data_IF_296305179816
#
_entry.id   IF_296305179816
#
_cell.length_a   1.000
_cell.length_b   1.000
_cell.length_c   1.000
_cell.angle_alpha   90.00
_cell.angle_beta   90.00
_cell.angle_gamma   90.00
#
_symmetry.space_group_name_H-M   'P 1'
#
loop_
_entity.id
_entity.type
_entity.pdbx_description
1 polymer ?
#
# COMPACT_ATOMS: atom_id res chain seq x y z
N UNK A 1 9.72 -0.49 -11.11
CA UNK A 1 10.64 -0.84 -9.64
C UNK A 1 10.85 0.69 -8.66
N UNK A 2 11.21 0.00 -7.62
CA UNK A 2 11.79 1.27 -6.70
C UNK A 2 13.17 0.75 -6.28
N UNK A 3 14.26 1.59 -7.07
CA UNK A 3 15.46 1.19 -6.86
C UNK A 3 16.28 1.49 -5.79
N UNK A 4 15.78 2.20 -4.88
CA UNK A 4 16.48 2.73 -3.76
C UNK A 4 15.85 2.84 -2.39
N UNK A 5 15.33 1.66 -1.97
CA UNK A 5 14.96 1.14 -0.37
C UNK A 5 14.93 0.19 0.30
N UNK A 6 14.73 0.32 1.99
CA UNK A 6 15.43 -0.51 2.94
C UNK A 6 14.07 -1.11 3.82
N UNK A 7 14.09 -2.33 4.09
CA UNK A 7 12.66 -2.81 4.97
C UNK A 7 12.93 -1.67 6.30
N UNK A 8 12.00 -1.50 7.15
CA UNK A 8 11.68 -1.11 8.41
C UNK A 8 11.47 -2.55 8.97
N UNK A 9 12.38 -3.01 9.48
CA UNK A 9 11.85 -4.24 10.71
C UNK A 9 11.19 -3.91 11.52
N UNK A 10 10.31 -4.87 12.05
CA UNK A 10 9.21 -4.78 12.75
C UNK A 10 8.24 -3.96 12.71
N UNK A 11 7.68 -3.96 11.81
CA UNK A 11 6.66 -3.47 10.86
C UNK A 11 5.85 -4.96 10.50
N UNK A 12 4.81 -5.71 11.19
CA UNK A 12 3.80 -6.27 10.10
C UNK A 12 2.63 -6.09 10.50
N UNK A 13 1.72 -6.26 9.40
CA UNK A 13 0.34 -6.17 9.55
C UNK A 13 -0.20 -7.24 8.39
N UNK A 14 -1.08 -7.96 8.67
CA UNK A 14 -2.32 -8.95 7.65
C UNK A 14 -3.65 -8.68 7.94
N UNK A 15 -4.12 -8.46 6.64
CA UNK A 15 -5.45 -8.23 6.58
C UNK A 15 -5.77 -9.41 5.53
N UNK A 16 -7.28 -9.98 6.02
CA UNK A 16 -8.27 -10.73 5.49
C UNK A 16 -8.83 -10.61 4.62
N UNK A 17 -9.28 -11.00 3.90
CA UNK A 17 -11.10 -10.43 3.09
C UNK A 17 -11.73 -11.72 2.09
N UNK A 18 -12.40 -11.80 2.43
CA UNK A 18 -13.22 -12.69 1.15
C UNK A 18 -13.68 -12.16 -0.15
N UNK A 19 -13.34 -12.96 -1.06
CA UNK A 19 -13.99 -12.58 -2.74
C UNK A 19 -14.58 -13.87 -3.33
N UNK A 20 -15.23 -13.38 -4.28
CA UNK A 20 -15.74 -14.62 -5.04
C UNK A 20 -14.47 -14.85 -6.54
N UNK A 21 -14.63 -15.96 -6.94
CA UNK A 21 -13.76 -16.04 -7.61
C UNK A 21 -13.97 -18.22 -8.44
N UNK A 22 -14.99 -17.59 -9.66
CA UNK A 22 -15.74 -18.73 -10.18
C UNK A 22 -16.73 -19.22 -9.58
N UNK A 23 -17.28 -18.40 -8.95
CA UNK A 23 -18.64 -18.63 -8.02
C UNK A 23 -17.94 -19.82 -6.74
N UNK A 24 -17.13 -19.62 -6.29
CA UNK A 24 -16.62 -19.99 -5.19
C UNK A 24 -16.12 -19.12 -3.88
N UNK A 25 -16.34 -18.81 -2.56
CA UNK A 25 -15.77 -17.82 -1.83
C UNK A 25 -14.65 -18.33 -1.77
N UNK A 26 -13.45 -17.43 -1.40
CA UNK A 26 -12.00 -17.84 -1.15
C UNK A 26 -11.37 -16.43 -0.36
N UNK A 27 -10.93 -17.41 1.06
CA UNK A 27 -10.04 -16.35 1.48
C UNK A 27 -8.78 -15.85 1.16
N UNK A 28 -8.84 -14.36 1.07
CA UNK A 28 -7.30 -14.15 0.85
C UNK A 28 -6.55 -13.36 1.81
N UNK A 29 -5.39 -13.60 2.40
CA UNK A 29 -4.81 -13.07 3.56
C UNK A 29 -3.51 -11.76 2.47
N UNK A 30 -3.41 -11.10 2.94
CA UNK A 30 -2.57 -9.68 2.68
C UNK A 30 -1.70 -9.57 3.44
N UNK A 31 -0.47 -9.58 3.70
CA UNK A 31 0.48 -9.31 4.72
C UNK A 31 1.65 -7.96 4.06
N UNK A 32 1.36 -6.91 5.05
CA UNK A 32 2.04 -5.65 4.79
C UNK A 32 3.05 -5.60 5.84
N UNK A 33 4.37 -4.77 4.94
CA UNK A 33 5.63 -4.32 5.78
C UNK A 33 5.71 -2.90 5.47
N UNK A 34 6.83 -2.52 6.04
CA UNK A 34 6.85 -1.39 5.67
C UNK A 34 8.57 -0.81 5.09
N UNK A 35 8.78 0.01 4.15
CA UNK A 35 10.08 -0.20 3.56
C UNK A 35 10.70 1.65 3.46
N UNK A 36 11.17 1.99 3.54
CA UNK A 36 11.93 3.57 3.78
C UNK A 36 12.27 3.71 2.03
N UNK A 37 11.80 4.18 1.31
CA UNK A 37 12.39 4.93 -0.10
C UNK A 37 13.40 6.00 0.09
N UNK A 38 14.56 5.72 -0.38
CA UNK A 38 15.75 6.95 -0.11
C UNK A 38 15.59 7.55 -1.72
N UNK A 39 15.86 9.53 -1.57
CA UNK A 39 14.93 9.92 -2.56
C UNK A 39 13.91 9.58 -2.77
N UNK A 40 12.85 10.84 -3.64
CA UNK A 40 11.54 10.98 -4.31
C UNK A 40 11.73 9.75 -5.53
N UNK A 41 12.30 8.91 -5.31
CA UNK A 41 12.16 7.67 -6.41
C UNK A 41 11.39 7.50 -7.41
N UNK A 42 11.07 8.15 -8.40
CA UNK A 42 9.90 7.93 -9.53
C UNK A 42 10.15 6.24 -9.62
N UNK A 43 8.88 5.28 -9.08
CA UNK A 43 8.66 4.11 -9.26
C UNK A 43 8.55 3.63 -11.05
N UNK A 44 9.46 2.97 -11.40
CA UNK A 44 8.88 2.65 -12.92
C UNK A 44 7.47 1.20 -12.96
N UNK A 45 6.56 1.85 -13.51
CA UNK A 45 5.34 1.36 -13.57
C UNK A 45 5.65 -0.28 -14.32
N UNK A 46 4.75 -1.02 -13.68
CA UNK A 46 4.68 -2.73 -14.41
C UNK A 46 3.24 -2.62 -15.05
N UNK A 47 2.77 -3.59 -15.78
CA UNK A 47 1.86 -3.76 -16.64
C UNK A 47 0.70 -4.12 -15.54
N UNK A 48 0.90 -4.39 -14.32
CA UNK A 48 -0.15 -4.51 -13.20
C UNK A 48 -0.87 -3.09 -12.70
N UNK A 49 -0.03 -2.07 -12.92
CA UNK A 49 -0.49 -1.05 -12.18
C UNK A 49 -1.05 -0.03 -13.16
N UNK A 50 -2.34 0.26 -13.11
CA UNK A 50 -3.23 1.28 -13.93
C UNK A 50 -3.22 3.14 -13.45
N UNK A 51 -3.40 3.47 -14.42
CA UNK A 51 -3.59 4.95 -14.06
C UNK A 51 -4.76 5.03 -13.53
N UNK A 52 -5.57 5.82 -12.65
CA UNK A 52 -6.45 6.30 -12.22
C UNK A 52 -6.93 7.05 -13.19
N UNK A 53 -8.32 8.10 -13.22
CA UNK A 53 -9.11 8.53 -14.06
C UNK A 53 -8.65 9.78 -14.41
N UNK A 54 -7.69 10.33 -13.51
CA UNK A 54 -6.94 11.64 -13.76
C UNK A 54 -5.45 10.93 -14.50
N UNK A 55 -5.15 10.10 -14.56
CA UNK A 55 -3.75 9.57 -15.82
C UNK A 55 -2.61 9.23 -14.62
N UNK A 56 -2.52 9.25 -13.18
CA UNK A 56 -2.21 9.02 -11.98
C UNK A 56 -2.02 7.79 -11.91
N UNK A 57 -1.02 7.05 -12.07
CA UNK A 57 -0.65 5.76 -11.48
C UNK A 57 -0.06 5.76 -10.14
N UNK A 58 0.49 6.52 -10.17
CA UNK A 58 1.63 6.82 -8.82
C UNK A 58 1.77 7.96 -8.48
N UNK A 59 1.47 8.16 -7.07
CA UNK A 59 2.01 9.20 -6.22
C UNK A 59 2.86 9.07 -5.38
N UNK A 60 3.74 10.42 -4.46
CA UNK A 60 3.67 10.41 -2.86
C UNK A 60 2.98 11.65 -2.80
N UNK A 61 3.03 11.65 -1.30
CA UNK A 61 2.18 12.60 -0.58
C UNK A 61 2.74 12.44 1.11
N UNK A 62 1.94 13.22 1.58
CA UNK A 62 1.66 13.48 2.96
C UNK A 62 0.54 12.03 3.86
N UNK A 63 0.80 11.84 4.56
CA UNK A 63 -0.30 10.52 5.18
C UNK A 63 -1.54 11.38 5.07
N UNK A 64 -1.44 12.21 5.01
CA UNK A 64 -3.06 12.50 5.08
C UNK A 64 -3.71 12.65 3.79
N UNK A 65 -2.80 13.35 2.56
CA UNK A 65 -3.23 12.96 1.35
C UNK A 65 -3.01 11.64 0.64
N UNK A 66 -2.32 11.01 1.15
CA UNK A 66 -2.47 9.33 0.40
C UNK A 66 -3.26 8.49 1.16
N UNK A 67 -4.01 9.34 2.73
CA UNK A 67 -5.15 8.32 3.34
C UNK A 67 -6.48 8.57 2.23
N UNK A 68 -6.72 10.00 2.02
CA UNK A 68 -7.90 10.37 1.32
C UNK A 68 -7.88 9.69 0.31
N UNK A 69 -6.96 9.06 -0.41
CA UNK A 69 -6.96 8.76 -1.70
C UNK A 69 -7.51 6.63 -1.95
N UNK A 70 -6.95 6.53 -0.48
CA UNK A 70 -6.83 4.54 -0.25
C UNK A 70 -8.44 4.76 -0.30
N UNK A 71 -9.20 3.68 -1.09
CA UNK A 71 -10.64 3.51 -1.02
C UNK A 71 -10.64 2.47 -0.57
N UNK A 72 -9.78 1.16 0.11
CA UNK A 72 -10.89 0.42 1.37
C UNK A 72 -10.66 0.50 2.74
N UNK A 73 -11.87 0.54 3.59
CA UNK A 73 -11.11 1.36 5.11
C UNK A 73 -10.32 0.22 5.36
N UNK A 74 -10.08 -1.23 5.58
CA UNK A 74 -8.98 -2.00 6.21
C UNK A 74 -7.69 -1.37 5.67
N UNK A 75 -7.17 -1.02 4.56
CA UNK A 75 -5.93 -0.22 4.04
C UNK A 75 -6.04 0.94 4.68
N UNK A 76 -6.74 1.73 4.63
CA UNK A 76 -6.70 2.83 5.76
C UNK A 76 -6.36 2.65 7.15
N UNK A 77 -6.73 1.47 7.22
CA UNK A 77 -6.51 1.07 9.14
C UNK A 77 -5.17 0.92 9.02
N UNK A 78 -4.52 -0.46 7.81
CA UNK A 78 -3.17 -0.55 8.35
C UNK A 78 -2.24 0.93 7.91
N UNK A 79 -2.35 1.52 7.04
CA UNK A 79 -1.52 2.77 6.92
C UNK A 79 -1.82 4.12 8.42
N UNK A 80 -2.80 4.07 8.99
CA UNK A 80 -2.62 4.39 9.93
C UNK A 80 -2.38 3.99 11.15
N UNK A 81 -2.06 2.41 11.30
CA UNK A 81 -1.27 1.49 11.85
C UNK A 81 0.17 1.83 11.96
N UNK A 82 0.67 1.80 10.17
CA UNK A 82 2.38 2.53 9.94
C UNK A 82 2.85 3.89 10.58
N UNK A 83 2.05 4.79 10.42
CA UNK A 83 1.94 5.97 10.45
C UNK A 83 1.96 6.28 12.05
N UNK A 84 1.09 5.47 12.78
CA UNK A 84 1.28 5.29 14.58
C UNK A 84 2.90 4.49 14.89
N UNK A 85 3.14 3.91 13.71
CA UNK A 85 4.74 2.42 14.66
C UNK A 85 5.71 3.69 13.99
N UNK A 86 5.86 4.75 13.40
CA UNK A 86 6.77 5.06 12.67
C UNK A 86 7.01 6.59 13.36
N UNK A 87 6.21 7.12 14.41
CA UNK A 87 5.87 8.18 15.49
C UNK A 87 6.40 8.15 16.79
N UNK A 88 6.61 6.76 16.91
CA UNK A 88 7.04 5.90 18.30
C UNK A 88 8.65 6.05 18.24
#
# INVERSE_FOLDING_TARGET
>A
GIVNWSFLDGFERSLSYTYIRRGRKVVKTVVYYLAEVGNSAHPTRSEEHVADPHGQWFQWGTFEQINELLYHTKIRQVFAEADAWLRK
#
